data_IF_287830510629
#
_entry.id   IF_287830510629
#
_cell.length_a   1.000
_cell.length_b   1.000
_cell.length_c   1.000
_cell.angle_alpha   90.00
_cell.angle_beta   90.00
_cell.angle_gamma   90.00
#
_symmetry.space_group_name_H-M   'P 1'
#
loop_
_entity.id
_entity.type
_entity.pdbx_description
1 polymer ?
#
# COMPACT_ATOMS: atom_id res chain seq x y z
N UNK A 1 -13.27 17.96 -18.91
CA UNK A 1 -12.11 17.19 -18.45
C UNK A 1 -12.82 15.90 -17.81
N UNK A 2 -11.98 14.95 -18.34
CA UNK A 2 -12.88 13.29 -18.05
C UNK A 2 -11.98 12.91 -17.21
N UNK A 3 -12.34 12.53 -15.97
CA UNK A 3 -11.99 11.81 -15.04
C UNK A 3 -11.17 10.49 -15.59
N UNK A 4 -10.37 10.18 -15.06
CA UNK A 4 -9.09 9.10 -16.13
C UNK A 4 -9.86 8.29 -14.98
N UNK A 5 -10.96 6.64 -15.05
CA UNK A 5 -11.17 5.54 -14.30
C UNK A 5 -10.70 4.57 -13.86
N UNK A 6 -9.12 4.64 -14.53
CA UNK A 6 -8.45 3.52 -14.24
C UNK A 6 -6.95 3.69 -13.15
N UNK A 7 -7.19 5.15 -12.93
CA UNK A 7 -6.46 5.34 -11.66
C UNK A 7 -7.09 5.66 -10.61
N UNK A 8 -8.85 5.71 -10.27
CA UNK A 8 -10.01 5.24 -9.27
C UNK A 8 -9.60 4.07 -8.94
N UNK A 9 -9.62 3.05 -10.26
CA UNK A 9 -9.17 1.69 -9.91
C UNK A 9 -7.88 1.09 -9.23
N UNK A 10 -7.20 1.50 -9.66
CA UNK A 10 -5.96 1.61 -8.58
C UNK A 10 -6.29 1.65 -6.97
N UNK A 11 -6.69 3.45 -7.11
CA UNK A 11 -6.98 3.51 -5.43
C UNK A 11 -7.62 2.40 -4.88
N UNK A 12 -8.83 2.36 -5.78
CA UNK A 12 -9.66 1.32 -5.13
C UNK A 12 -9.32 -0.32 -4.21
N UNK A 13 -8.87 -0.50 -5.39
CA UNK A 13 -7.61 -1.72 -5.18
C UNK A 13 -6.89 -1.52 -4.13
N UNK A 14 -5.67 -0.49 -3.90
CA UNK A 14 -5.20 0.23 -2.82
C UNK A 14 -6.27 -0.18 -1.58
N UNK A 15 -7.34 0.26 -1.73
CA UNK A 15 -8.14 0.76 -0.35
C UNK A 15 -8.53 -0.96 0.21
N UNK A 16 -9.04 -1.48 -0.98
CA UNK A 16 -9.25 -3.36 -0.36
C UNK A 16 -8.54 -3.74 0.20
N UNK A 17 -6.86 -3.93 -0.64
CA UNK A 17 -5.87 -4.09 0.24
C UNK A 17 -5.90 -3.86 1.70
N UNK A 18 -5.85 -2.12 1.84
CA UNK A 18 -5.91 -1.64 2.93
C UNK A 18 -6.77 -2.33 4.04
N UNK A 19 -7.91 -2.12 3.91
CA UNK A 19 -9.58 -2.64 3.98
C UNK A 19 -8.85 -4.65 4.93
N UNK A 20 -8.09 -5.34 4.00
CA UNK A 20 -8.20 -6.65 4.22
C UNK A 20 -7.13 -6.90 5.67
N UNK A 21 -5.99 -5.87 5.27
CA UNK A 21 -4.92 -5.82 6.51
C UNK A 21 -5.48 -5.61 8.04
N UNK A 22 -6.66 -4.11 7.41
CA UNK A 22 -7.43 -3.78 8.88
C UNK A 22 -8.23 -4.79 9.29
N UNK A 23 -8.55 -5.74 8.64
CA UNK A 23 -9.46 -6.82 9.30
C UNK A 23 -8.73 -8.13 9.96
N UNK A 24 -7.26 -8.41 9.64
CA UNK A 24 -6.69 -9.32 9.54
C UNK A 24 -6.08 -8.56 10.97
N UNK A 25 -6.11 -7.44 11.12
CA UNK A 25 -5.38 -6.15 12.48
C UNK A 25 -5.42 -6.90 13.71
N UNK A 26 -6.53 -7.30 14.03
CA UNK A 26 -7.30 -8.16 15.52
C UNK A 26 -7.07 -9.58 15.13
N UNK A 27 -6.57 -10.38 14.18
CA UNK A 27 -6.91 -11.47 14.45
C UNK A 27 -5.72 -12.29 15.50
N UNK A 28 -5.90 -13.63 16.16
CA UNK A 28 -4.89 -14.18 16.66
C UNK A 28 -3.25 -13.81 15.92
N UNK A 29 -2.48 -13.93 16.97
CA UNK A 29 -0.94 -13.97 16.81
C UNK A 29 -0.61 -15.15 15.84
N UNK A 30 -0.43 -15.53 15.18
CA UNK A 30 0.19 -16.17 13.73
C UNK A 30 1.01 -15.99 12.90
N UNK A 31 2.06 -16.66 12.76
CA UNK A 31 3.24 -16.30 11.87
C UNK A 31 2.26 -15.63 10.59
N UNK A 32 1.39 -16.51 9.84
CA UNK A 32 0.84 -15.97 8.50
C UNK A 32 0.22 -14.89 8.56
N UNK A 33 -0.70 -14.84 9.53
CA UNK A 33 -1.14 -13.97 10.35
C UNK A 33 -0.51 -12.39 10.48
N UNK A 34 0.74 -12.57 11.09
CA UNK A 34 1.85 -11.62 10.84
C UNK A 34 2.68 -10.41 9.75
N UNK A 35 2.61 -12.12 9.24
CA UNK A 35 3.27 -12.02 7.36
C UNK A 35 2.05 -10.76 6.93
N UNK A 36 0.79 -11.58 6.74
CA UNK A 36 -0.40 -10.94 6.16
C UNK A 36 -0.11 -9.47 6.12
N UNK A 37 -0.43 -9.10 7.34
CA UNK A 37 -1.30 -7.76 7.97
C UNK A 37 0.18 -6.89 7.07
N UNK A 38 1.76 -7.17 7.74
CA UNK A 38 2.37 -6.10 7.04
C UNK A 38 2.38 -5.82 5.31
N UNK A 39 2.34 -7.00 5.03
CA UNK A 39 1.80 -7.21 3.19
C UNK A 39 0.69 -6.35 2.62
N UNK A 40 -0.39 -6.81 3.21
CA UNK A 40 -1.79 -5.97 2.74
C UNK A 40 -1.82 -4.25 3.33
N UNK A 41 -0.71 -3.66 4.42
CA UNK A 41 -0.90 -2.76 4.84
C UNK A 41 0.13 -2.24 4.07
N UNK A 42 1.32 -2.71 3.81
CA UNK A 42 2.15 -1.84 3.15
C UNK A 42 1.85 -1.50 1.56
N UNK A 43 1.69 -2.55 1.21
CA UNK A 43 1.20 -2.50 -0.25
C UNK A 43 -0.06 -1.89 -0.27
N UNK A 44 -1.49 -1.76 0.50
CA UNK A 44 -2.42 -1.17 -0.03
C UNK A 44 -1.90 0.33 0.56
N UNK A 45 -1.47 0.83 1.28
CA UNK A 45 -0.76 2.30 1.42
C UNK A 45 0.24 2.91 0.09
N UNK A 46 1.12 1.64 -0.25
CA UNK A 46 1.58 1.97 -1.84
C UNK A 46 1.01 2.57 -2.82
N UNK A 47 -0.03 1.46 -3.36
CA UNK A 47 -1.35 1.28 -4.58
C UNK A 47 -1.90 2.40 -3.99
N UNK A 48 -1.93 3.50 -2.79
CA UNK A 48 -2.55 4.88 -2.93
C UNK A 48 -2.31 5.41 -3.41
N UNK A 49 -0.67 6.24 -2.50
CA UNK A 49 0.33 6.76 -2.21
C UNK A 49 0.55 7.41 -3.64
N UNK A 50 1.18 6.03 -4.17
CA UNK A 50 2.20 6.21 -5.68
C UNK A 50 1.51 6.70 -6.74
N UNK A 51 0.50 6.39 -6.93
CA UNK A 51 -0.82 6.93 -7.83
C UNK A 51 -0.66 7.98 -7.45
N UNK A 52 -1.24 8.53 -6.26
CA UNK A 52 -1.45 10.23 -6.28
C UNK A 52 -0.49 11.01 -6.02
N UNK A 53 0.53 10.68 -5.78
CA UNK A 53 1.95 11.31 -5.69
C UNK A 53 2.55 11.73 -7.22
N UNK A 54 2.34 10.47 -8.13
CA UNK A 54 3.10 10.25 -10.01
C UNK A 54 1.74 11.37 -10.60
N UNK A 55 0.20 11.20 -10.36
CA UNK A 55 -0.50 11.96 -10.75
C UNK A 55 -0.74 13.65 -10.25
N UNK A 56 -0.23 13.73 -9.21
CA UNK A 56 0.27 15.36 -8.80
C UNK A 56 1.32 16.09 -9.14
N UNK A 57 2.09 15.19 -9.43
CA UNK A 57 3.82 15.40 -10.39
C UNK A 57 3.10 15.81 -11.63
N UNK A 58 2.34 15.01 -12.09
CA UNK A 58 1.47 15.49 -13.25
C UNK A 58 1.14 16.21 -13.93
N UNK A 59 0.10 16.40 -12.92
CA UNK A 59 -0.63 18.16 -12.81
C UNK A 59 0.49 18.78 -12.54
N UNK A 60 1.06 19.19 -11.91
CA UNK A 60 2.34 20.40 -11.29
C UNK A 60 3.12 20.76 -12.67
N UNK A 61 3.62 19.53 -13.63
CA UNK A 61 4.53 19.38 -14.68
C UNK A 61 3.47 19.93 -15.88
N UNK A 62 2.30 19.70 -15.74
CA UNK A 62 1.67 20.54 -16.90
C UNK A 62 1.25 22.18 -16.62
N UNK A 63 0.97 22.36 -15.36
CA UNK A 63 1.25 23.62 -14.64
C UNK A 63 2.02 24.83 -15.34
N UNK A 64 3.18 23.86 -14.96
CA UNK A 64 4.49 24.56 -14.96
C UNK A 64 5.19 24.68 -16.22
N UNK A 65 4.74 23.77 -17.33
CA UNK A 65 4.85 24.16 -18.86
C UNK A 65 4.00 24.65 -19.50
N UNK A 66 2.84 24.89 -18.70
CA UNK A 66 1.24 25.90 -19.31
C UNK A 66 1.70 26.98 -19.17
N UNK A 67 2.58 27.57 -18.62
CA UNK A 67 2.91 28.87 -18.35
C UNK A 67 4.34 29.43 -20.23
N UNK A 68 4.63 27.88 -20.31
CA UNK A 68 4.95 28.54 -21.68
C UNK A 68 4.56 27.73 -22.79
N UNK A 69 3.11 27.88 -22.66
CA UNK A 69 1.84 27.96 -24.02
C UNK A 69 2.24 26.62 -24.55
N UNK A 70 3.06 25.31 -24.34
CA UNK A 70 3.03 24.46 -24.73
C UNK A 70 2.06 23.42 -24.69
N UNK A 71 1.76 22.36 -25.29
CA UNK A 71 0.94 21.35 -25.61
C UNK A 71 1.49 20.08 -24.71
N UNK A 72 1.14 19.54 -23.74
CA UNK A 72 1.87 18.71 -23.11
C UNK A 72 1.16 17.60 -23.61
N UNK A 73 1.94 16.87 -24.12
CA UNK A 73 1.33 15.26 -23.89
C UNK A 73 1.52 14.47 -23.05
N UNK A 74 0.81 13.68 -21.74
CA UNK A 74 0.84 13.40 -21.21
C UNK A 74 0.74 11.61 -21.60
N UNK A 75 1.83 11.24 -21.96
CA UNK A 75 2.09 9.26 -22.27
C UNK A 75 1.43 8.47 -20.88
N UNK A 76 0.37 7.84 -20.59
CA UNK A 76 -0.23 7.30 -20.01
C UNK A 76 0.53 5.96 -19.49
N UNK A 77 0.87 5.43 -20.60
CA UNK A 77 1.77 4.13 -20.44
C UNK A 77 2.97 4.47 -19.38
N UNK A 78 3.45 5.56 -19.63
CA UNK A 78 4.82 5.75 -18.57
C UNK A 78 4.14 5.64 -17.55
N UNK A 79 3.54 6.63 -17.14
CA UNK A 79 3.03 7.07 -15.72
C UNK A 79 2.19 5.81 -14.80
N UNK A 80 1.57 4.78 -16.06
CA UNK A 80 1.54 3.24 -15.01
C UNK A 80 2.73 2.52 -15.05
N UNK A 81 3.52 2.44 -15.67
CA UNK A 81 5.28 2.11 -15.75
C UNK A 81 5.93 2.53 -14.49
N UNK A 82 6.03 3.75 -14.10
CA UNK A 82 6.10 4.33 -13.00
C UNK A 82 5.90 3.54 -11.88
N UNK A 83 4.32 3.61 -11.54
CA UNK A 83 3.33 2.81 -10.55
C UNK A 83 3.98 1.78 -10.68
N UNK A 84 4.12 1.07 -11.36
CA UNK A 84 4.23 -0.24 -11.28
C UNK A 84 5.46 -0.66 -10.98
N UNK A 85 6.52 0.04 -11.76
CA UNK A 85 8.13 -0.15 -11.29
C UNK A 85 8.47 -0.22 -10.00
N UNK A 86 7.77 1.19 -8.72
CA UNK A 86 7.82 1.32 -7.64
C UNK A 86 7.06 0.05 -6.75
N UNK A 87 5.74 -0.32 -6.99
CA UNK A 87 5.30 -1.23 -6.61
C UNK A 87 5.84 -2.13 -6.31
N UNK A 88 6.99 -2.80 -7.55
CA UNK A 88 7.59 -3.61 -7.72
C UNK A 88 8.39 -4.07 -6.59
N UNK A 89 9.29 -2.91 -6.50
CA UNK A 89 10.33 -2.73 -5.63
C UNK A 89 9.55 -3.09 -4.38
N UNK A 90 8.45 -1.99 -3.73
CA UNK A 90 7.84 -2.71 -2.65
C UNK A 90 8.00 -4.24 -2.51
N UNK A 91 7.23 -4.91 -3.43
CA UNK A 91 7.06 -6.06 -3.07
C UNK A 91 8.39 -6.67 -2.84
N UNK A 92 9.44 -6.52 -3.69
CA UNK A 92 10.79 -7.12 -3.54
C UNK A 92 11.50 -7.03 -1.90
N UNK A 93 11.02 -5.68 -1.69
CA UNK A 93 11.56 -5.42 -0.26
C UNK A 93 11.04 -6.19 0.73
N UNK A 94 9.63 -5.93 0.83
CA UNK A 94 8.96 -6.91 1.45
C UNK A 94 9.20 -8.70 1.54
N UNK A 95 9.62 -8.98 0.53
CA UNK A 95 9.67 -10.04 0.46
C UNK A 95 11.37 -10.82 0.83
N UNK A 96 12.23 -9.92 0.63
CA UNK A 96 13.75 -10.30 1.55
C UNK A 96 13.57 -9.56 2.77
N UNK A 97 12.63 -8.58 3.19
CA UNK A 97 12.43 -8.81 4.55
C UNK A 97 11.61 -9.72 5.26
N UNK A 98 10.76 -10.56 4.81
CA UNK A 98 10.20 -12.18 5.35
C UNK A 98 10.94 -12.68 5.53
N UNK A 99 11.90 -12.70 4.40
CA UNK A 99 13.06 -14.05 4.16
C UNK A 99 14.13 -14.20 5.54
N UNK A 100 14.62 -12.76 5.82
CA UNK A 100 15.79 -12.18 6.65
C UNK A 100 15.14 -12.85 7.86
N UNK A 101 13.76 -11.85 7.98
CA UNK A 101 13.71 -11.60 9.63
C UNK A 101 11.79 -12.24 9.72
N UNK A 102 11.52 -12.90 9.51
CA UNK A 102 10.04 -13.78 9.34
C UNK A 102 9.52 -13.16 10.67
N UNK A 103 8.58 -12.50 10.72
CA UNK A 103 7.99 -11.95 11.87
C UNK A 103 7.29 -13.03 12.63
N UNK A 104 8.05 -13.03 14.24
CA UNK A 104 7.78 -13.97 14.76
C UNK A 104 6.66 -13.47 16.11
N UNK A 105 5.28 -14.09 15.84
CA UNK A 105 4.28 -13.76 16.33
C UNK A 105 4.52 -13.66 17.46
N UNK A 106 5.25 -13.43 18.58
CA UNK A 106 5.24 -13.18 20.11
C UNK A 106 4.12 -12.78 20.76
N UNK A 107 3.24 -13.57 20.99
CA UNK A 107 2.12 -13.32 21.74
C UNK A 107 2.44 -13.24 23.42
N UNK A 108 2.77 -12.02 23.50
CA UNK A 108 3.05 -11.76 25.08
C UNK A 108 1.70 -11.76 26.09
N UNK A 109 1.19 -12.77 25.47
CA UNK A 109 0.27 -12.58 26.56
C UNK A 109 0.57 -12.80 27.99
N UNK A 110 0.68 -11.83 28.61
CA UNK A 110 0.96 -11.63 30.42
C UNK A 110 -0.42 -12.43 30.87
N UNK A 111 -0.32 -14.10 31.41
CA UNK A 111 -1.23 -14.21 31.59
C UNK A 111 -0.93 -13.55 33.43
N UNK A 112 -2.63 -12.57 33.60
CA UNK A 112 -2.09 -11.78 34.55
C UNK A 112 -3.05 -13.06 35.69
N UNK A 113 -2.14 -12.97 36.86
CA UNK A 113 -2.06 -14.31 37.65
C UNK A 113 -3.93 -14.00 38.61
N UNK A 114 -4.58 -12.73 37.95
CA UNK A 114 -6.16 -12.90 38.11
C UNK A 114 -7.07 -14.26 37.86
N UNK A 115 -7.29 -14.82 38.57
CA UNK A 115 -8.22 -15.73 39.00
C UNK A 115 -9.79 -14.69 38.07
N UNK A 116 -10.04 -14.88 37.34
CA UNK A 116 -11.84 -14.31 36.98
C UNK A 116 -12.60 -15.31 37.85
N UNK A 117 -13.83 -14.43 38.37
CA UNK A 117 -14.85 -15.51 39.13
C UNK A 117 -15.63 -16.56 38.45
N UNK A 118 -15.01 -16.68 37.63
CA UNK A 118 -15.49 -18.17 36.71
C UNK A 118 -14.75 -19.60 36.49
N UNK A 119 -13.65 -19.55 37.43
CA UNK A 119 -12.93 -20.91 37.43
C UNK A 119 -11.70 -21.33 36.83
#
# INVERSE_FOLDING_TARGET
VYAQPTFLYMLLVGLIFLGVGAVIYPANVSQETCIAKEWFVLLGISLELVPLIVKVAAINKIFQRGTRFRRVLIDRKKLYRNVGSVIIVVAIFLLVWTIVDPPNGQSNRRLTDDINEDG
#
